data_IF_791009424890
#
_entry.id   IF_791009424890
#
_cell.length_a   1.000
_cell.length_b   1.000
_cell.length_c   1.000
_cell.angle_alpha   90.00
_cell.angle_beta   90.00
_cell.angle_gamma   90.00
#
_symmetry.space_group_name_H-M   'P 1'
#
loop_
_entity.id
_entity.type
_entity.pdbx_description
1 polymer ?
#
# COMPACT_ATOMS: atom_id res chain seq x y z
N UNK A 1 -0.31 -12.21 -18.20
CA UNK A 1 0.11 -13.83 -16.57
C UNK A 1 -0.46 -14.13 -15.34
N UNK A 2 -0.94 -14.91 -16.10
CA UNK A 2 -1.80 -15.47 -14.97
C UNK A 2 -1.34 -16.51 -13.26
N UNK A 3 -1.92 -15.53 -13.04
CA UNK A 3 -0.96 -15.77 -11.58
C UNK A 3 -2.47 -17.21 -10.89
N UNK A 4 -1.96 -18.27 -10.10
CA UNK A 4 -3.27 -18.85 -9.16
C UNK A 4 -3.08 -18.78 -7.94
N UNK A 5 -2.84 -17.19 -6.89
CA UNK A 5 -2.29 -16.60 -5.69
C UNK A 5 -2.88 -15.48 -6.12
N UNK A 6 -3.54 -15.01 -4.73
CA UNK A 6 -3.90 -13.57 -4.60
C UNK A 6 -2.67 -12.41 -4.53
N UNK A 7 -3.03 -11.49 -5.28
CA UNK A 7 -1.75 -10.20 -5.58
C UNK A 7 -2.12 -9.21 -4.65
N UNK A 8 -1.07 -9.15 -3.37
CA UNK A 8 -1.30 -7.61 -2.86
C UNK A 8 -1.22 -6.52 -3.35
N UNK A 9 -0.11 -6.32 -3.87
CA UNK A 9 0.48 -4.96 -5.02
C UNK A 9 1.75 -5.55 -6.27
N UNK A 10 1.60 -4.68 -6.76
CA UNK A 10 2.69 -4.53 -8.06
C UNK A 10 3.73 -3.68 -7.63
N UNK A 11 4.79 -3.87 -8.16
CA UNK A 11 5.77 -2.96 -8.17
C UNK A 11 6.82 -3.53 -9.25
N UNK A 12 7.03 -2.24 -10.20
CA UNK A 12 7.91 -2.06 -11.58
C UNK A 12 9.28 -1.89 -11.21
N UNK A 13 9.87 -3.09 -11.66
CA UNK A 13 11.73 -2.83 -11.82
C UNK A 13 12.19 -1.93 -13.31
N UNK A 14 12.40 -2.58 -14.14
CA UNK A 14 12.59 -2.45 -15.48
C UNK A 14 11.68 -2.62 -16.03
N UNK A 15 11.50 -2.40 -17.86
CA UNK A 15 10.53 -2.73 -18.56
C UNK A 15 9.94 -3.03 -18.67
N UNK A 16 9.44 -4.71 -18.62
CA UNK A 16 8.76 -5.81 -18.20
C UNK A 16 8.61 -6.80 -17.43
N UNK A 17 9.80 -6.26 -16.53
CA UNK A 17 10.37 -6.72 -15.24
C UNK A 17 9.28 -5.99 -14.08
N UNK A 18 8.40 -7.00 -13.25
CA UNK A 18 8.07 -6.45 -12.14
C UNK A 18 8.42 -7.52 -10.69
N UNK A 19 8.43 -7.31 -9.92
CA UNK A 19 8.01 -7.43 -8.71
C UNK A 19 6.29 -7.89 -8.33
N UNK A 20 5.37 -9.18 -8.11
CA UNK A 20 4.42 -9.00 -7.60
C UNK A 20 4.78 -9.80 -6.14
N UNK A 21 3.47 -9.38 -5.17
CA UNK A 21 3.25 -9.54 -3.69
C UNK A 21 2.26 -10.86 -3.95
N UNK A 22 2.39 -11.65 -3.71
CA UNK A 22 1.69 -12.75 -4.19
C UNK A 22 1.56 -13.21 -2.01
N UNK A 23 0.73 -14.05 -2.25
CA UNK A 23 0.33 -14.95 -0.71
C UNK A 23 1.45 -14.71 0.12
N UNK A 24 2.35 -15.63 -0.26
CA UNK A 24 3.34 -15.74 0.91
C UNK A 24 4.58 -15.31 0.00
N UNK A 25 4.52 -14.90 -0.77
CA UNK A 25 6.41 -14.97 -1.65
C UNK A 25 5.99 -13.63 -2.01
N UNK A 26 7.28 -13.09 -2.53
CA UNK A 26 7.26 -12.02 -3.97
C UNK A 26 8.10 -12.63 -4.73
N UNK A 27 7.38 -12.30 -6.23
CA UNK A 27 7.89 -13.17 -7.51
C UNK A 27 8.38 -12.01 -8.31
N UNK A 28 9.73 -11.99 -8.84
CA UNK A 28 9.66 -11.68 -9.73
C UNK A 28 9.91 -12.15 -11.04
N UNK A 29 8.76 -11.11 -12.14
CA UNK A 29 8.36 -12.42 -13.15
C UNK A 29 8.80 -11.06 -14.68
N UNK A 30 9.41 -11.27 -15.64
CA UNK A 30 9.05 -11.00 -16.82
C UNK A 30 7.72 -11.12 -17.43
N UNK A 31 7.14 -10.03 -17.60
CA UNK A 31 5.67 -9.90 -18.21
C UNK A 31 5.15 -10.83 -19.53
N UNK A 32 6.09 -10.34 -20.45
CA UNK A 32 6.47 -10.81 -21.89
C UNK A 32 6.21 -12.38 -22.51
N UNK A 33 7.27 -12.94 -21.98
CA UNK A 33 7.35 -13.78 -21.73
C UNK A 33 7.13 -14.92 -20.51
N UNK A 34 6.43 -14.15 -19.66
CA UNK A 34 6.49 -15.07 -18.64
C UNK A 34 7.05 -16.00 -17.18
N UNK A 35 8.59 -15.52 -17.96
CA UNK A 35 9.30 -16.59 -16.64
C UNK A 35 9.29 -15.45 -15.36
N UNK A 36 9.59 -16.64 -14.76
CA UNK A 36 9.78 -16.48 -13.05
C UNK A 36 11.68 -15.62 -13.25
N UNK A 37 12.55 -14.51 -12.27
CA UNK A 37 13.55 -14.74 -12.65
C UNK A 37 13.68 -15.08 -11.12
N UNK A 38 13.11 -14.28 -10.29
CA UNK A 38 13.18 -15.19 -8.31
C UNK A 38 11.68 -15.38 -7.96
N UNK A 39 11.92 -16.06 -6.72
CA UNK A 39 11.10 -16.31 -6.06
C UNK A 39 11.63 -16.31 -4.92
N UNK A 40 11.10 -15.67 -3.46
CA UNK A 40 11.57 -15.17 -2.05
C UNK A 40 10.60 -15.51 -1.20
N UNK A 41 10.18 -16.47 -0.41
CA UNK A 41 9.42 -16.50 0.40
C UNK A 41 9.33 -15.66 1.56
N UNK A 42 8.15 -15.61 1.87
CA UNK A 42 8.01 -14.48 3.43
C UNK A 42 7.15 -15.30 4.63
N UNK A 43 7.29 -15.23 5.59
CA UNK A 43 6.95 -15.88 6.70
C UNK A 43 6.54 -17.16 6.28
N UNK A 44 7.01 -17.90 5.89
CA UNK A 44 6.99 -19.30 5.82
C UNK A 44 6.24 -20.52 6.92
N UNK A 45 6.52 -19.70 8.13
CA UNK A 45 6.17 -20.01 9.21
C UNK A 45 4.59 -19.80 10.00
N UNK A 46 3.83 -18.49 8.86
CA UNK A 46 2.69 -18.68 9.09
C UNK A 46 1.97 -18.55 8.15
N UNK A 47 1.70 -19.62 7.67
CA UNK A 47 0.94 -20.08 7.02
C UNK A 47 -0.67 -19.28 6.68
N UNK A 48 -0.89 -18.52 7.43
CA UNK A 48 -2.45 -17.91 7.30
C UNK A 48 -1.85 -16.80 6.94
N UNK A 49 -0.77 -16.53 6.76
CA UNK A 49 -0.47 -14.95 6.75
C UNK A 49 -0.54 -14.88 5.00
N UNK A 50 -0.79 -13.49 4.27
CA UNK A 50 -0.61 -13.44 3.39
C UNK A 50 0.14 -11.47 2.83
N UNK A 51 0.92 -11.44 1.87
CA UNK A 51 1.35 -10.14 1.49
C UNK A 51 -0.05 -9.15 1.27
N UNK A 52 -0.16 -7.83 1.66
CA UNK A 52 -0.94 -7.22 1.87
C UNK A 52 -0.63 -6.02 0.68
N UNK A 53 0.20 -4.62 1.13
CA UNK A 53 0.05 -3.74 0.36
C UNK A 53 1.62 -3.17 0.65
N UNK A 54 2.11 -3.11 -1.03
CA UNK A 54 3.70 -2.98 -1.11
C UNK A 54 3.94 -1.58 -1.91
N UNK A 55 5.39 -1.01 -1.79
CA UNK A 55 5.49 -0.19 -2.53
C UNK A 55 6.87 0.68 -2.13
N UNK A 56 7.34 1.09 -3.74
CA UNK A 56 8.87 1.22 -3.47
C UNK A 56 8.92 2.99 -2.96
N UNK A 57 10.29 3.19 -2.24
CA UNK A 57 10.50 4.75 -1.63
C UNK A 57 11.32 5.09 -2.68
N UNK A 58 11.78 6.43 -2.18
CA UNK A 58 12.58 7.81 -3.21
C UNK A 58 13.81 6.62 -3.38
N UNK A 59 14.52 5.94 -2.44
CA UNK A 59 16.01 5.14 -3.26
C UNK A 59 15.85 3.51 -3.64
N UNK A 60 14.30 3.35 -3.98
CA UNK A 60 14.33 1.78 -4.85
C UNK A 60 14.01 0.87 -4.23
N UNK A 61 13.72 1.26 -2.83
CA UNK A 61 13.77 -0.41 -1.87
C UNK A 61 12.52 -0.03 -2.01
N UNK A 62 11.99 -1.79 -1.67
CA UNK A 62 10.59 -2.26 -2.06
C UNK A 62 10.11 -2.91 -0.60
N UNK A 63 9.17 -1.92 0.13
CA UNK A 63 8.50 -2.16 1.30
C UNK A 63 7.05 -3.10 1.33
N UNK A 64 6.75 -3.75 2.19
CA UNK A 64 5.75 -4.36 2.28
C UNK A 64 4.83 -4.60 3.41
N UNK A 65 4.03 -5.46 3.42
CA UNK A 65 3.42 -5.72 5.11
C UNK A 65 2.47 -6.69 4.66
N UNK A 66 2.47 -7.54 5.83
CA UNK A 66 1.52 -8.57 5.84
C UNK A 66 0.58 -9.05 6.93
N UNK A 67 -0.53 -9.62 6.53
CA UNK A 67 -1.82 -9.68 7.40
C UNK A 67 -2.27 -11.31 7.61
N UNK A 68 -2.93 -11.70 8.46
CA UNK A 68 -3.86 -12.82 8.55
C UNK A 68 -4.78 -13.10 7.81
N UNK A 69 -5.00 -13.98 6.44
CA UNK A 69 -5.42 -13.73 5.10
C UNK A 69 -6.92 -14.06 5.88
N UNK A 70 -7.36 -14.70 7.28
CA UNK A 70 -8.65 -15.00 7.66
C UNK A 70 -9.49 -13.64 8.14
N UNK A 71 -8.62 -12.85 8.30
CA UNK A 71 -8.80 -11.59 9.08
C UNK A 71 -9.05 -11.91 10.04
N UNK A 72 -8.53 -12.82 10.88
CA UNK A 72 -9.21 -12.56 12.61
C UNK A 72 -8.31 -11.62 13.03
N UNK A 73 -8.95 -11.57 14.55
CA UNK A 73 -8.54 -10.44 15.43
C UNK A 73 -6.96 -11.08 15.58
N UNK A 74 -6.07 -11.15 15.47
CA UNK A 74 -5.02 -11.72 15.60
C UNK A 74 -3.58 -10.77 15.20
N UNK A 75 -2.63 -9.98 15.79
CA UNK A 75 -1.77 -9.06 15.41
C UNK A 75 -0.33 -9.95 14.81
N UNK A 76 -0.50 -10.64 14.42
CA UNK A 76 -0.01 -11.24 13.09
C UNK A 76 1.19 -10.93 11.93
N UNK A 77 0.57 -9.73 11.72
CA UNK A 77 1.22 -8.90 10.41
C UNK A 77 2.54 -8.38 10.52
N UNK A 78 3.47 -7.87 10.09
CA UNK A 78 4.18 -7.47 10.08
C UNK A 78 5.02 -6.79 8.57
N UNK A 79 6.11 -5.25 8.77
CA UNK A 79 6.24 -4.34 8.21
C UNK A 79 7.89 -5.10 7.72
N UNK A 80 8.20 -5.21 6.10
CA UNK A 80 9.57 -5.41 5.87
C UNK A 80 9.73 -4.49 4.32
N UNK A 81 11.19 -4.10 4.42
CA UNK A 81 11.79 -3.71 3.21
C UNK A 81 12.33 -4.69 2.68
N UNK A 82 12.62 -5.11 1.24
CA UNK A 82 13.50 -5.62 0.39
C UNK A 82 13.94 -4.60 -0.14
N UNK A 83 15.93 -4.99 0.07
CA UNK A 83 16.74 -4.11 -0.62
C UNK A 83 17.27 -4.48 -2.22
N UNK A 84 18.32 -4.01 -2.36
CA UNK A 84 18.30 -4.10 -4.17
C UNK A 84 19.45 -5.24 -3.97
N UNK A 85 20.10 -6.17 -2.88
CA UNK A 85 20.65 -7.46 -3.03
C UNK A 85 19.31 -8.90 -3.22
N UNK A 86 18.17 -7.97 -2.60
CA UNK A 86 16.94 -9.17 -2.69
C UNK A 86 16.95 -9.72 -1.06
N UNK A 87 18.04 -9.20 0.15
CA UNK A 87 17.50 -9.38 1.34
C UNK A 87 16.23 -8.72 2.21
N UNK A 88 15.31 -9.48 2.43
CA UNK A 88 14.30 -9.39 3.49
C UNK A 88 14.88 -8.39 4.99
N UNK A 89 14.33 -7.41 5.52
CA UNK A 89 14.50 -6.86 6.77
C UNK A 89 13.09 -7.18 7.21
N UNK A 90 13.01 -7.06 8.38
CA UNK A 90 12.00 -6.80 9.19
C UNK A 90 12.39 -5.86 9.84
N UNK A 91 11.27 -4.54 9.62
CA UNK A 91 11.09 -3.28 10.20
C UNK A 91 10.11 -3.24 11.71
N UNK A 92 9.35 -4.33 11.23
CA UNK A 92 8.12 -3.54 12.54
C UNK A 92 7.52 -5.18 12.83
N UNK A 93 6.67 -5.19 13.71
CA UNK A 93 5.45 -6.05 13.53
C UNK A 93 4.17 -5.85 14.52
N UNK A 94 3.55 -7.04 14.76
CA UNK A 94 2.27 -6.97 16.04
C UNK A 94 1.02 -5.79 15.04
N UNK A 95 0.87 -5.73 14.04
CA UNK A 95 0.05 -4.96 13.17
C UNK A 95 -1.38 -6.44 13.10
N UNK A 96 -2.35 -5.96 12.96
CA UNK A 96 -3.69 -6.68 12.99
C UNK A 96 -3.33 -6.98 11.19
N UNK A 97 -3.35 -5.45 10.61
CA UNK A 97 -3.56 -5.18 8.94
C UNK A 97 -2.54 -4.36 8.15
N UNK A 98 -1.81 -4.44 7.92
CA UNK A 98 -0.71 -3.78 7.43
C UNK A 98 -0.90 -3.08 6.04
N UNK A 99 -0.86 -1.56 5.73
CA UNK A 99 -1.33 -0.87 4.69
C UNK A 99 -0.52 0.47 4.80
N UNK A 100 0.03 0.69 3.22
CA UNK A 100 0.89 1.01 3.10
C UNK A 100 1.94 0.77 3.13
N UNK A 101 3.68 1.59 2.41
CA UNK A 101 3.46 2.83 3.34
C UNK A 101 3.53 4.07 2.37
N UNK A 102 3.56 5.36 2.64
CA UNK A 102 3.48 6.40 2.10
C UNK A 102 4.54 7.42 2.34
N UNK A 103 5.15 7.85 1.77
CA UNK A 103 6.72 8.26 2.16
C UNK A 103 6.65 10.04 2.19
N UNK A 104 7.57 10.54 3.05
CA UNK A 104 7.51 12.06 2.83
C UNK A 104 9.32 12.07 2.54
N UNK A 105 10.09 10.84 2.87
CA UNK A 105 11.29 10.87 2.19
C UNK A 105 12.37 9.54 2.38
N UNK A 106 13.37 9.33 2.22
CA UNK A 106 14.03 8.06 2.55
C UNK A 106 13.90 7.65 3.59
N UNK A 107 13.65 7.72 5.32
CA UNK A 107 13.71 7.80 6.38
C UNK A 107 12.35 7.70 7.08
N UNK A 108 11.86 9.21 6.39
CA UNK A 108 10.36 8.90 7.21
C UNK A 108 9.47 8.83 6.02
N UNK A 109 8.26 8.15 6.74
CA UNK A 109 6.71 7.38 5.88
C UNK A 109 5.82 7.48 6.83
N UNK A 110 4.78 7.13 6.51
CA UNK A 110 3.22 7.21 7.13
C UNK A 110 3.24 5.11 7.07
N UNK A 111 2.87 4.49 8.01
CA UNK A 111 2.20 3.37 8.16
C UNK A 111 1.18 3.12 8.28
N UNK A 112 0.46 2.35 8.01
CA UNK A 112 -0.99 1.75 8.88
C UNK A 112 -1.62 0.95 9.53
N UNK A 113 -2.15 0.38 10.51
CA UNK A 113 -3.01 -0.62 11.22
C UNK A 113 -4.24 0.03 10.75
N UNK A 114 -4.91 -0.60 9.63
CA UNK A 114 -5.93 -0.96 9.28
C UNK A 114 -7.27 -0.64 10.13
N UNK A 115 -7.12 -2.18 10.63
CA UNK A 115 -7.81 -2.97 11.92
C UNK A 115 -8.21 -2.04 13.33
N UNK A 116 -7.19 -1.29 13.53
CA UNK A 116 -7.09 -0.30 14.72
C UNK A 116 -7.64 0.99 14.13
N UNK A 117 -7.65 1.71 12.84
CA UNK A 117 -7.88 2.64 12.13
C UNK A 117 -6.78 3.95 12.84
N UNK A 118 -5.55 2.96 13.11
CA UNK A 118 -4.63 4.25 13.12
C UNK A 118 -3.13 3.98 11.88
N UNK A 119 -3.11 5.16 11.87
CA UNK A 119 -2.06 5.78 11.08
C UNK A 119 -0.50 6.26 11.52
N UNK A 120 0.69 5.95 11.45
CA UNK A 120 1.68 6.23 12.01
C UNK A 120 2.69 6.84 11.37
N UNK A 121 3.36 7.72 11.93
CA UNK A 121 4.49 7.94 11.30
C UNK A 121 5.80 7.90 11.69
N UNK A 122 6.79 7.26 10.92
CA UNK A 122 7.12 6.38 11.49
C UNK A 122 9.04 7.17 10.50
N UNK A 123 9.97 6.74 11.68
CA UNK A 123 10.70 7.55 11.51
C UNK A 123 12.17 6.66 11.29
N UNK A 124 13.01 5.70 10.97
CA UNK A 124 14.47 5.09 10.48
C UNK A 124 15.39 5.44 10.35
N UNK A 125 16.36 4.93 11.02
CA UNK A 125 18.23 5.19 10.86
C UNK A 125 18.38 4.32 9.17
N UNK A 126 19.97 4.71 9.00
CA UNK A 126 20.62 3.87 8.03
C UNK A 126 20.45 2.53 8.02
N UNK A 127 20.80 2.07 8.74
CA UNK A 127 20.50 0.59 9.07
C UNK A 127 19.03 -0.26 9.14
N UNK A 128 17.88 0.52 8.98
CA UNK A 128 16.53 0.40 8.75
C UNK A 128 16.12 0.21 10.33
N UNK A 129 16.85 0.74 10.83
CA UNK A 129 16.24 0.61 13.01
C UNK A 129 14.93 1.29 12.88
N UNK A 130 13.69 1.64 13.43
CA UNK A 130 13.20 2.21 13.79
C UNK A 130 13.72 3.71 15.12
N UNK A 131 13.71 4.78 14.68
CA UNK A 131 14.51 5.36 15.79
C UNK A 131 12.98 6.12 16.42
N UNK A 132 12.12 6.43 15.56
CA UNK A 132 10.57 6.90 16.41
C UNK A 132 9.58 6.80 15.58
N UNK A 133 8.39 6.34 16.32
CA UNK A 133 7.05 5.82 15.63
C UNK A 133 6.42 6.53 16.96
N UNK A 134 5.37 7.41 15.96
CA UNK A 134 4.06 8.25 16.31
C UNK A 134 2.59 8.29 15.60
N UNK A 135 1.91 7.72 16.82
CA UNK A 135 0.24 8.21 16.45
C UNK A 135 0.35 9.75 15.30
N UNK A 136 -0.09 9.10 14.04
CA UNK A 136 -0.34 10.54 13.31
C UNK A 136 -1.53 10.80 13.20
N UNK A 137 -2.51 9.36 13.13
CA UNK A 137 -4.27 9.74 12.69
C UNK A 137 -4.72 8.92 13.53
N UNK A 138 -6.24 9.09 13.77
CA UNK A 138 -7.01 8.08 13.90
C UNK A 138 -8.24 8.19 13.48
N UNK A 139 -8.74 7.12 12.76
CA UNK A 139 -10.15 7.28 12.07
C UNK A 139 -11.43 6.73 13.24
N UNK A 140 -12.40 7.62 13.26
CA UNK A 140 -13.29 7.31 13.67
C UNK A 140 -14.06 6.02 12.60
N UNK A 141 -14.62 5.00 13.07
CA UNK A 141 -15.55 3.77 12.73
C UNK A 141 -16.48 4.33 11.29
N UNK A 142 -17.14 5.59 11.93
CA UNK A 142 -18.01 6.15 10.85
C UNK A 142 -18.00 6.50 9.43
N UNK A 143 -16.39 6.95 9.31
CA UNK A 143 -15.18 7.04 8.38
C UNK A 143 -14.99 6.32 7.52
N UNK A 144 -15.19 4.98 8.53
CA UNK A 144 -14.66 3.89 7.29
C UNK A 144 -13.38 3.40 7.89
N UNK A 145 -12.30 2.19 7.32
CA UNK A 145 -11.28 2.17 8.04
C UNK A 145 -9.82 3.01 6.62
N UNK A 146 -8.33 3.26 7.40
CA UNK A 146 -7.88 3.74 6.46
C UNK A 146 -6.51 2.77 5.75
N UNK A 147 -6.83 2.75 4.69
CA UNK A 147 -6.07 1.36 3.42
C UNK A 147 -5.44 2.31 2.67
N UNK A 148 -4.88 1.79 1.94
CA UNK A 148 -3.81 2.28 1.01
C UNK A 148 -3.94 3.65 0.87
N UNK A 149 -2.38 4.62 0.78
CA UNK A 149 -2.21 5.65 0.97
C UNK A 149 -0.90 6.45 -0.11
N UNK A 150 -0.90 7.24 -0.35
CA UNK A 150 0.02 8.39 -1.19
C UNK A 150 0.30 9.38 -0.05
N UNK A 151 1.77 10.51 -0.68
CA UNK A 151 2.19 11.12 -0.98
C UNK A 151 2.26 12.33 -1.76
N UNK A 152 1.87 13.83 -1.89
CA UNK A 152 1.88 14.66 -2.73
C UNK A 152 3.03 15.42 -2.46
N UNK A 153 3.87 16.24 -3.71
CA UNK A 153 4.75 17.28 -3.45
C UNK A 153 4.73 18.11 -2.13
N UNK A 154 3.52 18.23 -1.71
CA UNK A 154 3.73 18.95 -0.58
C UNK A 154 3.72 18.64 0.68
N UNK A 155 4.33 17.12 0.23
CA UNK A 155 3.78 15.66 2.00
C UNK A 155 2.76 16.36 2.10
N UNK A 156 1.41 16.72 1.58
CA UNK A 156 0.34 15.76 2.40
C UNK A 156 -0.27 14.44 1.99
N UNK A 157 -0.60 14.01 2.90
CA UNK A 157 -1.19 12.13 2.96
C UNK A 157 -2.23 12.02 2.28
N UNK A 158 -2.38 11.07 1.09
CA UNK A 158 -3.57 10.61 0.46
C UNK A 158 -4.31 9.54 1.30
N UNK A 159 -5.17 9.41 1.78
CA UNK A 159 -6.03 8.52 2.44
C UNK A 159 -7.19 7.57 2.06
N UNK A 160 -6.86 6.19 1.30
CA UNK A 160 -8.22 5.66 0.63
C UNK A 160 -8.70 5.35 2.12
N UNK A 161 -10.35 5.13 1.89
CA UNK A 161 -11.29 4.71 2.82
C UNK A 161 -11.79 3.59 3.02
N UNK A 162 -11.49 2.49 3.36
CA UNK A 162 -12.10 0.95 3.25
C UNK A 162 -13.37 1.05 3.88
N UNK A 163 -14.33 0.85 2.61
CA UNK A 163 -16.28 0.95 3.79
C UNK A 163 -16.65 2.75 3.73
N UNK A 164 -15.88 3.84 3.58
CA UNK A 164 -15.88 4.82 3.47
C UNK A 164 -16.17 5.91 2.40
N UNK A 165 -16.11 5.46 1.25
CA UNK A 165 -16.36 5.89 -0.07
C UNK A 165 -15.97 6.95 -0.63
N UNK A 166 -14.28 7.16 -0.16
CA UNK A 166 -13.92 8.78 -0.06
C UNK A 166 -11.99 8.57 -0.17
N UNK A 167 -11.77 9.37 -0.36
CA UNK A 167 -10.27 9.63 -0.23
C UNK A 167 -10.12 10.50 0.55
N UNK A 168 -9.51 11.22 1.85
CA UNK A 168 -9.04 11.70 2.56
C UNK A 168 -7.67 12.25 1.99
N UNK A 169 -7.21 13.93 2.26
CA UNK A 169 -6.26 14.68 2.26
C UNK A 169 -5.69 14.84 3.65
N UNK A 170 -4.48 14.77 3.95
CA UNK A 170 -4.59 15.12 5.78
C UNK A 170 -2.84 16.53 4.88
N UNK A 171 -2.68 17.29 5.93
CA UNK A 171 -1.38 17.84 5.97
C UNK A 171 -0.16 17.56 6.99
N UNK A 172 0.73 18.29 7.19
CA UNK A 172 1.77 17.81 7.97
C UNK A 172 1.18 18.21 9.21
N UNK A 173 0.36 18.60 9.77
CA UNK A 173 -0.26 18.46 10.82
C UNK A 173 -1.68 17.60 11.29
N UNK A 174 -1.34 17.11 10.54
CA UNK A 174 -3.08 15.95 10.59
C UNK A 174 -4.47 16.51 10.86
N UNK A 175 -4.36 17.86 9.96
CA UNK A 175 -5.33 18.28 9.38
C UNK A 175 -6.02 17.88 8.11
N UNK A 176 -7.43 17.28 7.92
CA UNK A 176 -7.78 17.10 7.05
C UNK A 176 -8.25 18.35 6.49
N UNK A 177 -7.09 18.29 4.80
CA UNK A 177 -7.52 19.81 4.25
C UNK A 177 -8.77 19.77 2.89
N UNK A 178 -8.75 18.12 2.11
CA UNK A 178 -9.73 17.55 1.09
C UNK A 178 -9.88 16.45 1.37
N UNK A 179 -11.48 16.11 0.58
CA UNK A 179 -11.88 15.00 0.48
C UNK A 179 -12.67 14.45 -0.96
N UNK A 180 -12.30 13.29 -1.65
CA UNK A 180 -12.48 13.22 -2.61
C UNK A 180 -13.35 11.88 -2.44
N UNK A 181 -14.81 12.36 -3.04
CA UNK A 181 -16.07 11.72 -2.79
C UNK A 181 -16.14 10.26 -3.91
N UNK A 182 -16.36 9.12 -4.35
CA UNK A 182 -16.35 8.37 -4.97
C UNK A 182 -17.41 7.61 -5.01
N UNK A 183 -18.37 6.60 -6.11
CA UNK A 183 -19.49 5.76 -6.36
C UNK A 183 -18.90 4.61 -6.20
N UNK A 184 -18.13 4.32 -5.29
CA UNK A 184 -17.58 2.71 -4.69
C UNK A 184 -17.55 2.71 -3.33
N UNK A 185 -17.93 2.05 -2.57
CA UNK A 185 -17.68 1.82 -1.07
C UNK A 185 -16.32 1.67 -0.33
N UNK A 186 -15.76 0.56 -1.02
CA UNK A 186 -14.19 0.01 -0.31
C UNK A 186 -13.28 0.84 -1.50
N UNK A 187 -12.43 2.09 -0.86
CA UNK A 187 -11.25 2.52 -1.52
C UNK A 187 -10.25 1.77 -1.13
N UNK A 188 -9.61 1.07 -1.67
CA UNK A 188 -8.22 0.36 -1.28
C UNK A 188 -6.93 0.75 -1.23
N UNK A 189 -6.61 1.20 -2.61
CA UNK A 189 -5.22 2.07 -2.53
C UNK A 189 -5.04 3.10 -3.68
N UNK A 190 -4.41 4.19 -3.84
CA UNK A 190 -4.19 5.19 -4.75
C UNK A 190 -2.44 5.83 -4.99
N UNK A 191 -2.36 6.07 -6.30
CA UNK A 191 -1.17 6.48 -6.57
C UNK A 191 -1.25 7.57 -8.02
N UNK A 192 -0.17 8.18 -7.50
CA UNK A 192 -0.20 9.34 -8.67
C UNK A 192 0.53 9.06 -9.84
N UNK A 193 0.08 9.26 -11.00
CA UNK A 193 0.67 9.11 -12.38
C UNK A 193 0.20 9.98 -13.55
N UNK A 194 0.27 9.43 -14.67
CA UNK A 194 -0.31 10.21 -15.75
C UNK A 194 1.21 10.98 -16.15
N UNK A 195 1.34 11.79 -17.39
CA UNK A 195 2.51 12.41 -17.76
C UNK A 195 2.98 13.83 -16.94
N UNK A 196 2.12 14.41 -16.62
CA UNK A 196 2.51 15.61 -15.54
C UNK A 196 2.16 15.31 -13.89
N UNK A 197 1.96 13.60 -13.53
CA UNK A 197 2.15 13.16 -12.26
C UNK A 197 1.18 13.92 -11.40
N UNK A 198 -0.45 14.40 -12.02
CA UNK A 198 -1.13 14.95 -11.70
C UNK A 198 -2.58 14.46 -11.81
N UNK A 199 -2.49 12.83 -12.09
CA UNK A 199 -3.79 12.19 -12.48
C UNK A 199 -3.37 11.12 -11.19
N UNK A 200 -4.95 10.90 -10.17
CA UNK A 200 -4.75 9.87 -8.86
C UNK A 200 -5.68 8.60 -9.68
N UNK A 201 -4.60 7.55 -9.97
CA UNK A 201 -5.52 6.43 -9.93
C UNK A 201 -5.65 5.66 -8.67
N UNK A 202 -6.87 5.44 -8.91
CA UNK A 202 -7.56 4.47 -7.04
C UNK A 202 -8.62 3.28 -7.93
N UNK A 203 -7.73 2.22 -7.06
CA UNK A 203 -8.41 0.95 -6.58
C UNK A 203 -9.66 0.94 -5.70
N UNK A 204 -10.64 -0.41 -6.43
CA UNK A 204 -11.92 -0.50 -5.24
C UNK A 204 -11.87 -2.28 -4.97
N UNK A 205 -12.97 -2.52 -4.27
CA UNK A 205 -13.26 -3.51 -4.01
C UNK A 205 -14.33 -3.70 -3.74
N UNK A 206 -14.72 -4.80 -3.95
CA UNK A 206 -16.38 -5.46 -3.99
C UNK A 206 -16.33 -6.34 -3.08
N UNK A 207 -15.24 -6.69 -2.29
CA UNK A 207 -15.11 -8.08 -1.24
C UNK A 207 -16.18 -7.79 0.42
N UNK A 208 -16.89 -8.00 0.63
CA UNK A 208 -17.88 -7.94 1.88
C UNK A 208 -18.93 -7.21 1.57
N UNK A 209 -19.64 -6.78 0.58
CA UNK A 209 -20.43 -5.88 -0.20
C UNK A 209 -21.65 -6.63 -0.22
N UNK A 210 -22.96 -6.21 0.53
CA UNK A 210 -24.11 -7.21 0.27
C UNK A 210 -24.96 -6.12 -1.15
N UNK A 211 -25.96 -6.59 -1.62
CA UNK A 211 -26.79 -6.19 -2.76
C UNK A 211 -27.31 -4.56 -2.23
N UNK A 212 -27.44 -4.18 -0.71
CA UNK A 212 -27.92 -2.90 -0.85
C UNK A 212 -26.80 -1.99 -1.09
N UNK A 213 -24.88 -2.71 -0.95
CA UNK A 213 -24.16 -1.48 -0.75
C UNK A 213 -23.93 -1.55 -2.37
N UNK A 214 -24.08 -2.48 -3.37
CA UNK A 214 -23.73 -2.78 -5.03
C UNK A 214 -24.75 -1.81 -5.65
N UNK A 215 -26.39 -1.30 -4.70
CA UNK A 215 -26.82 -0.80 -5.54
C UNK A 215 -26.99 0.81 -4.86
N UNK A 216 -26.08 1.19 -4.31
CA UNK A 216 -25.91 2.74 -3.51
C UNK A 216 -24.14 2.74 -4.34
N UNK A 217 -23.72 1.91 -4.34
CA UNK A 217 -21.99 2.35 -4.96
C UNK A 217 -22.21 0.85 -6.28
N UNK A 218 -22.60 1.30 -7.33
CA UNK A 218 -23.00 0.21 -8.64
C UNK A 218 -21.60 -0.01 -9.35
N UNK A 219 -20.16 0.83 -9.11
CA UNK A 219 -19.08 1.22 -9.49
C UNK A 219 -17.81 0.75 -8.42
N UNK A 220 -18.25 -0.07 -7.55
CA UNK A 220 -17.48 -0.96 -6.16
C UNK A 220 -16.72 -1.79 -7.48
N UNK A 221 -15.55 -2.04 -6.89
CA UNK A 221 -14.64 -3.07 -8.24
C UNK A 221 -14.25 -2.39 -9.36
N UNK A 222 -14.43 -0.85 -9.49
CA UNK A 222 -14.07 -0.37 -11.02
C UNK A 222 -12.14 0.19 -10.66
N UNK A 223 -11.20 0.33 -11.12
CA UNK A 223 -10.65 0.60 -11.28
C UNK A 223 -10.68 2.54 -11.59
N UNK A 224 -10.28 3.87 -10.88
CA UNK A 224 -10.77 4.66 -11.05
C UNK A 224 -9.33 6.34 -11.49
N UNK A 225 -9.40 7.04 -12.25
CA UNK A 225 -8.80 8.13 -12.54
C UNK A 225 -9.52 9.66 -12.55
N UNK A 226 -8.59 10.34 -11.39
CA UNK A 226 -8.92 11.94 -11.18
C UNK A 226 -8.10 12.59 -11.34
N UNK A 227 -7.95 13.52 -12.52
CA UNK A 227 -6.91 14.58 -12.51
C UNK A 227 -7.89 15.73 -11.36
N UNK A 228 -6.62 15.59 -10.40
CA UNK A 228 -6.24 16.67 -9.60
C UNK A 228 -5.29 18.16 -9.71
N UNK A 229 -5.58 18.82 -9.00
CA UNK A 229 -4.60 20.23 -8.67
C UNK A 229 -2.86 20.14 -8.22
N UNK A 230 -2.77 18.80 -7.50
CA UNK A 230 -1.51 18.65 -7.07
C UNK A 230 -0.78 18.05 -7.78
N UNK A 231 0.45 17.86 -7.89
CA UNK A 231 1.09 16.72 -8.24
C UNK A 231 1.75 15.80 -7.19
N UNK A 232 1.69 14.38 -7.55
CA UNK A 232 2.24 13.59 -7.04
C UNK A 232 3.37 13.61 -6.44
N UNK A 233 4.49 12.74 -5.68
CA UNK A 233 5.51 12.00 -5.68
C UNK A 233 5.29 11.18 -6.76
N UNK A 234 7.12 11.03 -8.02
CA UNK A 234 7.59 10.14 -8.52
C UNK A 234 7.66 9.06 -7.76
N UNK A 235 6.95 8.13 -7.99
CA UNK A 235 6.97 6.98 -7.44
C UNK A 235 8.61 6.13 -7.77
N UNK A 236 9.26 5.70 -7.88
CA UNK A 236 10.59 5.03 -7.90
C UNK A 236 9.92 3.43 -8.43
N UNK A 237 11.21 2.96 -9.41
CA UNK A 237 11.15 1.70 -9.50
C UNK A 237 11.98 0.72 -8.61
N UNK A 238 11.58 -0.25 -8.31
CA UNK A 238 12.24 -1.27 -7.27
C UNK A 238 13.49 -1.53 -8.07
N UNK A 239 15.01 -0.99 -7.54
CA UNK A 239 16.35 -1.10 -7.74
C UNK A 239 16.74 -2.26 -7.39
N UNK A 240 16.83 -3.36 -8.40
CA UNK A 240 17.83 -4.53 -8.18
C UNK A 240 18.14 -4.64 -9.25
N UNK A 241 19.84 -4.58 -8.24
CA UNK A 241 21.56 -4.74 -8.68
C UNK A 241 21.91 -5.69 -9.48
N UNK A 242 21.10 -6.99 -9.92
CA UNK A 242 21.40 -8.48 -10.30
C UNK A 242 20.41 -8.46 -11.44
N UNK A 243 20.60 -8.11 -12.72
CA UNK A 243 19.62 -7.77 -13.78
C UNK A 243 21.11 -8.09 -14.78
#
# INVERSE_FOLDING_TARGET
LKVNKEIGFVSHIKENIFVLGLKSELRIVNLINKKILYSIRIESKKQNNRLNDGKTDSVGRLWFGTMDNLERKIKSGSLYCLDKNLKVHKIDDKYFITNGPAFLDKNNFYHTDTRKGEIYKIKINKKLKIVKKTKFLKFDKKDGFPDGMTTDIKNNLWVCHYGGACISVYNLRAKKIHKISLPAKNITNCIFGGHKNNELYISTARKGLKNHDLKKYPLSGSLFKVKVNLKGKICKSFNLTQT
#
